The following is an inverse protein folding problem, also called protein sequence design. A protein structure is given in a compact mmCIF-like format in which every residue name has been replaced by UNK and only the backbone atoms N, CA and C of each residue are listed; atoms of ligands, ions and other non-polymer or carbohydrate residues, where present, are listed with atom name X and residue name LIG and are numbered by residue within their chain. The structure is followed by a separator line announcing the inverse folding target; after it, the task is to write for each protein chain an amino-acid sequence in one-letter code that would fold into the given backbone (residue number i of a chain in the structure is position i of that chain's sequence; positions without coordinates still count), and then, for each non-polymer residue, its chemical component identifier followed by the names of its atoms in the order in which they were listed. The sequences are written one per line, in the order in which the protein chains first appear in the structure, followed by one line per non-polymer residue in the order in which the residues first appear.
data_IF_350390520081
#
_entry.id   IF_350390520081
#
_cell.length_a   1.000
_cell.length_b   1.000
_cell.length_c   1.000
_cell.angle_alpha   90.00
_cell.angle_beta   90.00
_cell.angle_gamma   90.00
#
_symmetry.space_group_name_H-M   'P 1'
#
loop_
_entity.id
_entity.type
_entity.pdbx_description
1 polymer ?
#
# COMPACT_ATOMS: atom_id res chain seq x y z
N UNK A 1 7.23 8.35 10.30
CA UNK A 1 6.67 7.84 9.21
C UNK A 1 5.27 7.13 9.48
N UNK A 2 4.41 7.83 8.37
CA UNK A 2 2.93 7.55 8.59
C UNK A 2 2.33 6.47 7.16
N UNK A 3 1.95 5.64 7.90
CA UNK A 3 1.86 4.56 6.65
C UNK A 3 0.04 3.91 6.85
N UNK A 4 -0.65 4.26 5.69
CA UNK A 4 -2.66 3.69 5.51
C UNK A 4 -2.42 2.48 4.45
N UNK A 5 -3.89 1.88 4.40
CA UNK A 5 -3.69 0.56 3.86
C UNK A 5 -5.18 1.10 3.50
N UNK A 6 -5.72 0.44 2.23
CA UNK A 6 -7.42 -0.18 1.85
C UNK A 6 -6.95 -0.45 0.84
N UNK A 7 -8.09 -1.86 1.03
CA UNK A 7 -8.51 -3.21 0.58
C UNK A 7 -9.29 -2.26 -0.44
N UNK A 8 -9.43 -2.81 -2.04
CA UNK A 8 -10.45 -2.36 -3.24
C UNK A 8 -10.21 -3.11 -3.62
N UNK A 9 -11.52 -3.69 -4.81
CA UNK A 9 -11.10 -4.58 -6.61
C UNK A 9 -10.07 -3.80 -7.01
N UNK A 10 -9.84 -4.30 -7.76
CA UNK A 10 -8.75 -3.90 -8.99
C UNK A 10 -9.13 -2.91 -10.37
N UNK A 11 -8.46 -1.73 -10.73
CA UNK A 11 -9.01 -1.36 -12.05
C UNK A 11 -8.56 -2.60 -13.24
N UNK A 12 -9.29 -2.21 -14.61
CA UNK A 12 -8.36 -3.23 -15.79
C UNK A 12 -6.99 -3.61 -15.78
N UNK A 13 -6.27 -1.74 -15.34
CA UNK A 13 -4.83 -2.19 -15.79
C UNK A 13 -4.54 -2.20 -14.34
N UNK A 14 -4.92 -2.68 -13.57
CA UNK A 14 -4.21 -2.75 -11.95
C UNK A 14 -4.42 -4.73 -12.40
N UNK A 15 -5.68 -5.07 -12.81
CA UNK A 15 -6.00 -6.53 -13.18
C UNK A 15 -4.51 -6.97 -14.14
N UNK A 16 -4.22 -6.15 -15.27
CA UNK A 16 -3.35 -6.64 -16.34
C UNK A 16 -2.05 -6.61 -15.95
N UNK A 17 -1.95 -5.13 -14.93
CA UNK A 17 -0.27 -5.26 -14.65
C UNK A 17 0.09 -6.27 -13.39
N UNK A 18 -1.07 -6.56 -12.58
CA UNK A 18 -0.93 -7.97 -11.24
C UNK A 18 -1.33 -8.98 -11.51
N UNK A 19 -1.67 -8.85 -12.84
CA UNK A 19 -2.26 -10.72 -13.01
C UNK A 19 -3.22 -11.09 -12.40
N UNK A 20 -4.48 -10.30 -11.80
CA UNK A 20 -5.41 -10.27 -10.93
C UNK A 20 -6.74 -10.27 -11.59
N UNK A 21 -7.81 -11.50 -11.02
CA UNK A 21 -8.84 -11.10 -11.59
C UNK A 21 -9.90 -10.15 -10.58
N UNK A 22 -10.84 -10.17 -11.76
CA UNK A 22 -11.73 -8.58 -11.42
C UNK A 22 -12.39 -8.93 -9.67
N UNK A 23 -12.34 -9.91 -9.49
CA UNK A 23 -12.86 -10.47 -8.21
C UNK A 23 -11.78 -10.77 -6.98
N UNK A 24 -10.63 -10.48 -7.58
CA UNK A 24 -9.62 -10.63 -6.58
C UNK A 24 -9.40 -8.99 -5.99
N UNK A 25 -9.35 -8.60 -4.08
CA UNK A 25 -9.14 -7.75 -4.68
C UNK A 25 -7.49 -7.22 -4.17
N UNK A 26 -7.49 -5.79 -4.47
CA UNK A 26 -5.93 -5.45 -4.49
C UNK A 26 -6.00 -4.25 -3.05
N UNK A 27 -4.40 -4.51 -2.39
CA UNK A 27 -4.42 -4.02 -1.44
C UNK A 27 -3.51 -2.92 -2.00
N UNK A 28 -4.00 -1.60 -1.68
CA UNK A 28 -3.33 -0.18 -1.79
C UNK A 28 -2.73 0.16 -0.56
N UNK A 29 -1.28 0.13 -0.71
CA UNK A 29 0.20 1.09 0.57
C UNK A 29 0.13 1.93 0.34
N UNK A 30 -0.03 3.71 1.15
CA UNK A 30 0.14 4.38 1.02
C UNK A 30 1.09 4.78 2.05
N UNK A 31 2.59 5.15 2.26
CA UNK A 31 3.91 5.58 3.01
C UNK A 31 4.34 6.64 3.08
N UNK A 32 4.07 7.53 3.82
CA UNK A 32 4.40 9.08 3.83
C UNK A 32 5.92 9.05 5.25
N UNK A 33 7.30 9.07 4.19
CA UNK A 33 8.44 9.60 4.93
C UNK A 33 8.17 10.76 5.43
N UNK A 34 8.38 11.25 6.93
CA UNK A 34 8.70 12.57 7.36
C UNK A 34 10.13 12.79 7.70
N UNK A 35 10.79 14.17 7.61
CA UNK A 35 12.08 14.15 8.52
C UNK A 35 12.02 15.17 9.77
N UNK A 36 12.90 15.12 10.49
CA UNK A 36 12.91 15.75 11.94
C UNK A 36 11.82 16.28 12.21
N UNK A 37 11.78 17.64 10.97
CA UNK A 37 10.48 18.48 11.53
C UNK A 37 9.06 18.36 10.88
N UNK A 38 8.75 16.94 10.91
CA UNK A 38 7.76 16.26 10.52
C UNK A 38 7.38 16.73 9.08
N UNK A 39 8.23 17.26 8.08
CA UNK A 39 7.87 17.73 6.94
C UNK A 39 8.11 16.57 6.09
N UNK A 40 7.04 16.42 5.05
CA UNK A 40 6.90 15.15 4.27
C UNK A 40 7.64 15.48 3.04
N UNK A 41 8.82 14.35 3.18
CA UNK A 41 9.81 14.34 2.26
C UNK A 41 10.06 12.69 1.10
N UNK A 42 9.25 12.06 1.53
CA UNK A 42 8.71 11.17 0.48
C UNK A 42 7.40 10.47 0.46
N UNK A 43 6.78 10.25 -0.64
CA UNK A 43 5.60 9.44 -0.68
C UNK A 43 5.84 8.35 -1.62
N UNK A 44 5.25 6.97 -0.90
CA UNK A 44 5.46 5.36 -1.78
C UNK A 44 4.34 5.07 -1.75
N UNK A 45 3.40 4.81 -3.05
CA UNK A 45 2.54 4.15 -3.10
C UNK A 45 2.48 2.90 -4.07
N UNK A 46 2.42 1.78 -3.58
CA UNK A 46 1.98 0.51 -3.74
C UNK A 46 0.61 -0.57 -3.53
N UNK A 47 0.54 -0.89 -5.17
CA UNK A 47 -0.85 -1.85 -5.13
C UNK A 47 -0.42 -3.07 -5.19
N UNK A 48 -0.81 -3.92 -4.49
CA UNK A 48 -0.56 -5.77 -4.40
C UNK A 48 -1.60 -6.63 -4.70
N UNK A 49 -1.54 -7.77 -4.85
CA UNK A 49 -3.08 -8.56 -4.49
C UNK A 49 -3.00 -9.04 -3.58
N UNK A 50 -4.16 -8.52 -2.31
CA UNK A 50 -4.28 -8.46 -1.12
C UNK A 50 -4.32 -10.41 -0.52
N UNK A 51 -4.85 -11.27 -1.61
CA UNK A 51 -4.67 -12.53 -1.08
C UNK A 51 -3.71 -13.16 -0.70
N UNK A 52 -2.30 -12.97 -1.36
CA UNK A 52 -0.91 -12.63 -1.33
C UNK A 52 -0.17 -11.91 0.31
N UNK A 53 -0.57 -11.41 0.63
CA UNK A 53 0.11 -10.12 1.41
C UNK A 53 -0.23 -10.41 2.77
N UNK A 54 0.66 -10.46 3.84
CA UNK A 54 0.66 -10.25 5.13
C UNK A 54 1.55 -8.62 5.59
N UNK A 55 0.66 -7.75 5.80
CA UNK A 55 1.12 -6.67 6.22
C UNK A 55 1.73 -7.14 7.18
N UNK A 56 3.02 -6.86 7.62
CA UNK A 56 3.69 -6.78 8.74
C UNK A 56 3.90 -5.72 9.47
N UNK A 57 3.44 -4.91 10.36
CA UNK A 57 3.97 -3.85 11.20
C UNK A 57 4.83 -4.20 12.19
N UNK A 58 5.88 -3.88 11.93
CA UNK A 58 7.11 -3.24 12.89
C UNK A 58 7.03 -2.17 13.41
N UNK A 59 6.23 -1.59 14.41
CA UNK A 59 5.68 -0.40 14.92
C UNK A 59 7.14 -0.47 16.07
N UNK A 60 8.36 0.41 16.10
CA UNK A 60 9.33 1.53 16.68
C UNK A 60 8.03 1.96 17.83
N UNK A 61 8.03 1.86 18.35
CA UNK A 61 7.46 3.12 19.53
C UNK A 61 8.45 3.22 20.20
N UNK A 62 8.71 4.47 19.64
CA UNK A 62 9.65 5.30 20.64
C UNK A 62 9.00 6.27 21.50
#
# INVERSE_FOLDING_TARGET
MKASHTVLMPTPEEQEALHTGPDEPVLRLSRVTLDTDGRSIQVDMMTMPAHRQRLRYEMRIG
#
